data_IF_910576991994
#
_entry.id   IF_910576991994
#
_cell.length_a   1.000
_cell.length_b   1.000
_cell.length_c   1.000
_cell.angle_alpha   90.00
_cell.angle_beta   90.00
_cell.angle_gamma   90.00
#
_symmetry.space_group_name_H-M   'P 1'
#
loop_
_entity.id
_entity.type
_entity.pdbx_description
1 polymer ?
#
# COMPACT_ATOMS: atom_id res chain seq x y z
N UNK A 1 -60.08 -25.93 1.27
CA UNK A 1 -58.63 -25.97 0.28
C UNK A 1 -58.18 -24.48 1.07
N UNK A 2 -57.10 -25.39 1.43
CA UNK A 2 -56.06 -24.16 2.07
C UNK A 2 -54.87 -23.81 1.42
N UNK A 3 -54.18 -22.85 0.78
CA UNK A 3 -53.25 -22.45 0.15
C UNK A 3 -52.30 -22.05 1.29
N UNK A 4 -51.55 -23.26 1.59
CA UNK A 4 -50.39 -22.82 2.20
C UNK A 4 -49.22 -21.95 1.10
N UNK A 5 -49.18 -20.36 1.17
CA UNK A 5 -47.85 -19.86 1.16
C UNK A 5 -46.56 -20.11 1.78
N UNK A 6 -45.90 -21.18 1.07
CA UNK A 6 -44.43 -20.60 1.69
C UNK A 6 -43.75 -20.33 0.93
N UNK A 7 -43.31 -18.83 2.05
CA UNK A 7 -42.61 -18.08 2.15
C UNK A 7 -41.05 -18.35 2.27
N UNK A 8 -40.49 -19.04 1.12
CA UNK A 8 -38.92 -19.16 1.23
C UNK A 8 -38.51 -17.76 1.18
N UNK A 9 -37.78 -17.70 2.56
CA UNK A 9 -36.38 -16.62 3.05
C UNK A 9 -34.73 -16.84 1.94
N UNK A 10 -34.71 -16.25 1.19
CA UNK A 10 -33.65 -16.37 1.16
C UNK A 10 -32.67 -15.30 1.82
N UNK A 11 -32.10 -16.39 2.36
CA UNK A 11 -30.92 -15.67 3.74
C UNK A 11 -30.05 -15.21 2.58
N UNK A 12 -29.75 -13.91 1.73
CA UNK A 12 -28.29 -13.50 1.32
C UNK A 12 -27.38 -13.40 2.17
N UNK A 13 -26.41 -14.06 2.59
CA UNK A 13 -25.17 -14.33 3.18
C UNK A 13 -24.42 -12.91 2.68
N UNK A 14 -24.14 -12.54 3.33
CA UNK A 14 -23.41 -10.96 3.13
C UNK A 14 -21.72 -11.68 3.54
N UNK A 15 -20.89 -12.29 2.59
CA UNK A 15 -19.66 -12.14 2.63
C UNK A 15 -18.82 -10.92 2.98
N UNK A 16 -18.39 -10.56 4.32
CA UNK A 16 -17.78 -9.76 4.79
C UNK A 16 -16.31 -10.11 3.97
N UNK A 17 -16.01 -9.98 3.03
CA UNK A 17 -14.28 -10.09 2.59
C UNK A 17 -14.15 -8.91 3.48
N UNK A 18 -13.13 -9.42 4.64
CA UNK A 18 -12.29 -8.91 5.57
C UNK A 18 -11.40 -8.39 4.88
N UNK A 19 -11.14 -7.50 4.21
CA UNK A 19 -10.01 -6.94 3.45
C UNK A 19 -8.70 -6.86 4.56
N UNK A 20 -8.07 -7.72 4.95
CA UNK A 20 -6.84 -7.00 5.23
C UNK A 20 -6.06 -5.58 5.46
N UNK A 21 -6.99 -4.55 6.12
CA UNK A 21 -6.79 -3.56 5.92
C UNK A 21 -5.77 -2.72 6.76
N UNK A 22 -4.04 -2.74 6.22
CA UNK A 22 -3.28 -2.38 7.08
C UNK A 22 -3.46 -0.69 7.09
N UNK A 23 -4.18 -0.34 8.29
CA UNK A 23 -4.09 0.91 8.83
C UNK A 23 -2.87 1.25 9.33
N UNK A 24 -2.44 2.76 8.63
CA UNK A 24 -1.83 3.50 9.84
C UNK A 24 -2.30 4.00 10.71
N UNK A 25 -1.81 4.31 12.02
CA UNK A 25 -2.56 5.26 13.07
C UNK A 25 -3.00 6.89 12.17
N UNK A 26 -3.92 7.38 13.30
CA UNK A 26 -4.78 8.79 12.68
C UNK A 26 -4.07 9.65 12.72
N UNK A 27 -3.13 9.63 13.75
CA UNK A 27 -2.30 10.91 13.63
C UNK A 27 -0.90 10.61 12.82
N UNK A 28 -0.88 9.61 11.42
CA UNK A 28 -0.03 9.77 10.49
C UNK A 28 -0.32 10.52 8.85
N UNK A 29 -1.66 10.79 9.35
CA UNK A 29 -2.22 11.61 8.16
C UNK A 29 -1.62 13.25 8.61
N UNK A 30 -1.04 13.58 9.88
CA UNK A 30 -0.80 15.38 9.72
C UNK A 30 0.84 15.06 9.73
N UNK A 31 1.13 13.46 9.50
CA UNK A 31 2.92 13.96 8.76
C UNK A 31 2.99 14.43 7.76
N UNK A 32 3.59 15.57 7.16
CA UNK A 32 3.84 16.50 6.23
C UNK A 32 4.96 16.26 5.24
N UNK A 33 5.23 16.04 3.84
CA UNK A 33 5.88 14.97 3.19
C UNK A 33 6.70 16.51 2.96
N UNK A 34 8.02 16.71 2.92
CA UNK A 34 8.97 18.05 2.46
C UNK A 34 9.19 18.13 1.51
N UNK A 35 8.80 17.12 0.36
CA UNK A 35 9.60 17.25 -0.91
C UNK A 35 8.50 16.78 -1.80
N UNK A 36 6.94 16.85 -1.68
CA UNK A 36 6.17 16.76 -2.67
C UNK A 36 6.29 17.76 -3.72
N UNK A 37 6.21 17.07 -4.53
CA UNK A 37 6.49 16.80 -6.28
C UNK A 37 7.91 17.88 -6.69
N UNK A 38 9.11 17.06 -6.02
CA UNK A 38 10.29 17.18 -5.59
C UNK A 38 10.80 16.11 -7.03
N UNK A 39 10.96 16.51 -8.28
CA UNK A 39 11.69 15.56 -8.89
C UNK A 39 12.46 14.36 -8.76
N UNK A 40 14.07 15.41 -8.10
CA UNK A 40 14.81 15.29 -7.83
C UNK A 40 14.55 14.20 -6.84
N UNK A 41 13.78 14.39 -5.65
CA UNK A 41 13.72 13.56 -4.85
C UNK A 41 12.85 12.03 -5.19
N UNK A 42 12.00 12.69 -6.04
CA UNK A 42 11.54 10.47 -6.65
C UNK A 42 12.73 10.19 -7.36
N UNK A 43 13.55 10.85 -8.35
CA UNK A 43 14.33 10.19 -8.86
C UNK A 43 15.27 9.28 -7.88
N UNK A 44 15.97 9.77 -6.99
CA UNK A 44 16.51 9.54 -6.07
C UNK A 44 15.88 8.30 -5.51
N UNK A 45 14.26 8.50 -4.73
CA UNK A 45 13.59 7.17 -4.23
C UNK A 45 13.56 5.99 -5.45
N UNK A 46 13.19 6.23 -6.58
CA UNK A 46 13.54 5.64 -7.69
C UNK A 46 14.70 4.49 -7.83
N UNK A 47 15.73 5.04 -7.58
CA UNK A 47 17.14 4.23 -7.73
C UNK A 47 17.04 3.89 -5.95
N UNK A 48 16.61 3.87 -4.74
CA UNK A 48 16.56 3.24 -3.62
C UNK A 48 15.32 1.97 -4.02
N UNK A 49 14.29 2.53 -4.32
CA UNK A 49 13.14 1.13 -4.55
C UNK A 49 13.93 0.11 -5.58
N UNK A 50 14.66 0.40 -6.81
CA UNK A 50 15.32 -0.37 -7.68
C UNK A 50 16.24 -1.32 -6.71
N UNK A 51 16.63 -1.24 -5.99
CA UNK A 51 17.94 -1.82 -4.87
C UNK A 51 16.29 -2.59 -3.97
N UNK A 52 15.76 -2.03 -2.76
CA UNK A 52 15.26 -2.48 -1.92
C UNK A 52 13.73 -3.30 -2.29
N UNK A 53 13.32 -2.49 -3.11
CA UNK A 53 11.62 -2.43 -3.28
C UNK A 53 11.07 -4.04 -4.28
N UNK A 54 11.88 -3.51 -5.43
CA UNK A 54 11.38 -4.54 -6.64
C UNK A 54 11.34 -6.04 -6.30
N UNK A 55 11.90 -6.47 -5.40
CA UNK A 55 11.98 -8.17 -5.36
C UNK A 55 10.53 -8.53 -5.02
N UNK A 56 9.68 -7.61 -3.82
CA UNK A 56 8.34 -7.90 -3.82
C UNK A 56 7.59 -7.27 -4.51
N UNK A 57 7.69 -5.81 -4.56
CA UNK A 57 6.71 -4.95 -5.18
C UNK A 57 6.74 -4.66 -6.80
N UNK A 58 7.43 -5.27 -7.33
CA UNK A 58 7.43 -5.22 -8.93
C UNK A 58 8.79 -4.15 -9.22
N UNK A 59 9.32 -4.21 -10.77
CA UNK A 59 9.93 -3.14 -11.45
C UNK A 59 8.91 -1.94 -11.41
N UNK A 60 7.79 -2.10 -11.70
CA UNK A 60 6.71 -1.06 -12.15
C UNK A 60 5.98 -0.87 -10.74
N UNK A 61 6.00 -1.39 -9.56
CA UNK A 61 5.24 -1.42 -8.61
C UNK A 61 4.00 -2.05 -8.61
N UNK A 62 3.47 -2.75 -9.30
CA UNK A 62 2.65 -3.33 -9.52
C UNK A 62 1.95 -4.51 -8.35
N UNK A 63 2.93 -4.86 -7.09
CA UNK A 63 2.76 -6.24 -6.70
C UNK A 63 2.95 -7.62 -7.35
N UNK A 64 3.91 -7.44 -8.26
CA UNK A 64 4.49 -8.34 -8.79
C UNK A 64 5.78 -8.73 -9.24
N UNK A 65 6.59 -8.65 -7.79
CA UNK A 65 8.14 -8.84 -7.75
C UNK A 65 8.39 -10.39 -7.66
N UNK A 66 9.61 -11.03 -8.10
CA UNK A 66 9.74 -12.49 -8.25
C UNK A 66 9.50 -12.86 -6.84
N UNK A 67 9.66 -12.27 -5.60
CA UNK A 67 8.91 -12.97 -4.14
C UNK A 67 7.24 -12.83 -4.18
N UNK A 68 6.84 -12.18 -4.85
CA UNK A 68 5.18 -11.49 -4.75
C UNK A 68 4.08 -13.27 -4.62
N UNK A 69 4.69 -14.06 -5.29
CA UNK A 69 4.00 -14.99 -5.33
C UNK A 69 3.68 -15.95 -4.07
N UNK A 70 5.19 -15.74 -3.04
CA UNK A 70 5.17 -16.82 -2.02
C UNK A 70 4.60 -15.74 -0.83
N UNK A 71 4.29 -14.17 -1.07
CA UNK A 71 3.51 -13.56 0.39
C UNK A 71 2.23 -13.53 0.61
N UNK A 72 1.89 -13.59 1.49
CA UNK A 72 0.32 -13.24 1.58
C UNK A 72 0.03 -12.20 3.67
N UNK A 73 -0.75 -11.48 3.50
CA UNK A 73 -1.39 -10.57 2.05
C UNK A 73 0.40 -10.78 1.05
N UNK A 74 -0.37 -10.72 -0.56
CA UNK A 74 0.21 -9.85 -1.61
C UNK A 74 0.76 -8.40 -2.09
N UNK A 75 1.81 -7.78 -1.83
CA UNK A 75 2.42 -6.76 -2.79
C UNK A 75 1.34 -6.01 -2.90
N UNK A 76 1.18 -4.74 -2.34
CA UNK A 76 0.13 -3.68 -2.86
C UNK A 76 0.29 -3.09 -4.31
N UNK A 77 -0.10 -2.76 -5.15
CA UNK A 77 -0.54 -2.29 -6.13
C UNK A 77 0.21 -0.93 -6.48
N UNK A 78 0.82 -0.06 -6.11
CA UNK A 78 1.53 1.12 -6.03
C UNK A 78 0.73 1.89 -6.69
N UNK A 79 -0.08 1.68 -8.48
CA UNK A 79 -0.84 2.48 -8.84
C UNK A 79 -1.98 2.16 -8.90
N UNK A 80 -2.40 1.56 -7.59
CA UNK A 80 -3.88 1.80 -7.11
C UNK A 80 -4.44 3.06 -6.73
N UNK A 81 -5.53 3.08 -6.97
CA UNK A 81 -6.61 4.50 -6.76
C UNK A 81 -6.80 4.07 -4.64
N UNK A 82 -6.76 2.69 -4.60
CA UNK A 82 -6.66 2.92 -3.22
C UNK A 82 -5.36 3.15 -2.31
N UNK A 83 -4.18 2.96 -2.95
CA UNK A 83 -2.93 2.95 -2.38
C UNK A 83 -2.83 4.81 -2.25
N UNK A 84 -3.10 5.24 -3.39
CA UNK A 84 -3.13 6.78 -4.21
C UNK A 84 -4.14 7.73 -3.21
N UNK A 85 -4.76 7.05 -2.95
CA UNK A 85 -6.18 7.93 -1.85
C UNK A 85 -4.98 8.10 -0.39
N UNK A 86 -4.79 7.30 -0.34
CA UNK A 86 -3.50 7.21 1.52
C UNK A 86 -2.86 8.80 1.30
N UNK A 87 -2.89 9.17 2.40
CA UNK A 87 -1.77 10.29 2.63
C UNK A 87 -0.18 10.05 2.74
N UNK A 88 0.43 10.97 2.01
CA UNK A 88 2.01 10.62 2.17
C UNK A 88 2.66 10.34 3.30
N UNK A 89 1.82 10.87 4.75
CA UNK A 89 1.78 10.96 6.18
C UNK A 89 1.73 8.98 6.59
N UNK A 90 0.71 8.60 6.09
CA UNK A 90 0.42 7.21 6.13
C UNK A 90 1.24 6.25 5.66
N UNK A 91 1.86 6.58 3.96
CA UNK A 91 3.09 5.82 3.45
C UNK A 91 3.88 5.98 3.53
N UNK A 92 4.38 6.67 4.58
CA UNK A 92 5.56 6.86 4.95
C UNK A 92 5.65 6.34 6.60
N UNK A 93 4.02 6.38 7.17
CA UNK A 93 4.59 5.66 8.28
C UNK A 93 4.36 3.74 8.40
N UNK A 94 4.11 3.51 7.74
CA UNK A 94 3.65 2.46 6.85
C UNK A 94 5.42 1.50 6.31
N UNK A 95 5.90 3.02 5.36
CA UNK A 95 7.55 2.07 5.49
C UNK A 95 8.54 2.05 6.40
N UNK A 96 8.07 3.29 7.40
CA UNK A 96 9.00 3.18 8.00
C UNK A 96 8.76 2.02 9.92
N UNK A 97 7.82 1.47 9.76
CA UNK A 97 6.94 0.50 10.31
C UNK A 97 7.10 -0.89 9.71
N UNK A 98 7.26 -0.77 8.63
CA UNK A 98 6.49 -2.23 7.69
C UNK A 98 5.47 -3.09 9.11
N UNK A 99 4.95 -4.38 8.25
CA UNK A 99 4.46 -5.04 9.00
C UNK A 99 4.47 -7.02 8.06
N UNK A 100 4.84 -7.58 8.75
CA UNK A 100 5.24 -8.88 8.37
C UNK A 100 6.16 -9.32 7.92
N UNK A 101 6.01 -9.78 6.22
CA UNK A 101 7.07 -9.82 5.68
C UNK A 101 8.26 -8.35 4.96
N UNK A 102 7.00 -7.68 5.33
CA UNK A 102 7.97 -6.09 4.83
C UNK A 102 8.73 -5.12 6.13
N UNK A 103 9.70 -4.98 5.80
CA UNK A 103 10.79 -4.41 6.87
C UNK A 103 10.26 -3.74 7.30
N UNK A 104 10.79 -2.73 8.59
CA UNK A 104 10.91 -1.43 9.18
C UNK A 104 11.83 -0.79 9.05
N UNK A 105 11.99 -0.16 7.54
CA UNK A 105 12.50 0.69 7.07
C UNK A 105 13.36 1.82 7.93
N UNK A 106 12.78 2.39 9.10
CA UNK A 106 13.13 3.75 10.03
C UNK A 106 14.50 3.42 10.55
N UNK A 107 14.97 1.72 10.53
CA UNK A 107 16.04 1.49 11.26
C UNK A 107 17.57 1.24 10.09
N UNK A 108 17.17 1.29 8.92
CA UNK A 108 18.15 1.42 7.90
C UNK A 108 18.14 2.28 6.74
N UNK A 109 17.22 3.02 6.94
CA UNK A 109 17.27 4.41 5.79
C UNK A 109 16.85 5.58 6.84
N UNK A 110 17.25 6.81 6.40
CA UNK A 110 17.00 7.77 7.32
C UNK A 110 15.77 8.10 6.92
N UNK A 111 15.09 9.79 7.06
CA UNK A 111 13.95 9.89 7.23
C UNK A 111 13.74 10.69 5.55
N UNK A 112 15.14 11.49 5.35
CA UNK A 112 15.15 11.69 3.77
C UNK A 112 15.11 10.41 2.57
N UNK A 113 15.93 9.54 3.15
CA UNK A 113 15.44 8.51 2.20
C UNK A 113 14.55 8.01 1.91
N UNK A 114 13.63 7.55 3.08
CA UNK A 114 12.04 7.44 2.84
C UNK A 114 11.15 8.41 2.66
N UNK A 115 11.13 9.56 2.47
CA UNK A 115 10.45 10.23 1.64
C UNK A 115 10.39 10.09 0.23
N UNK A 116 12.51 10.21 -0.17
CA UNK A 116 12.40 10.01 -1.56
C UNK A 116 11.68 8.70 -2.16
N UNK A 117 11.47 8.07 -1.56
CA UNK A 117 11.00 6.24 -1.52
C UNK A 117 9.31 6.61 -2.23
N UNK A 118 8.34 7.64 -0.78
CA UNK A 118 7.51 7.79 -1.04
C UNK A 118 7.10 8.74 -2.34
N UNK A 119 7.85 9.69 -2.50
CA UNK A 119 7.99 10.43 -3.73
C UNK A 119 8.08 9.72 -5.05
N UNK A 120 8.48 8.60 -5.14
CA UNK A 120 8.87 7.82 -5.99
C UNK A 120 7.45 6.86 -6.66
N UNK A 121 7.23 6.37 -5.45
CA UNK A 121 5.04 5.68 -5.42
C UNK A 121 4.74 6.61 -6.02
N UNK A 122 4.59 7.67 -5.67
CA UNK A 122 3.45 9.13 -5.95
C UNK A 122 3.77 9.10 -7.80
N UNK A 123 4.84 8.61 -8.23
CA UNK A 123 4.76 8.59 -9.36
C UNK A 123 4.27 7.53 -10.46
N UNK A 124 3.97 6.60 -9.19
CA UNK A 124 3.22 5.02 -10.43
C UNK A 124 2.39 5.38 -9.95
N UNK A 125 1.57 6.27 -9.63
CA UNK A 125 -0.23 6.81 -9.67
C UNK A 125 -0.12 6.59 -11.15
N UNK A 126 -1.61 5.59 -11.69
CA UNK A 126 -2.01 6.25 -12.76
C UNK A 126 -2.47 7.89 -12.57
N UNK A 127 -1.96 8.51 -13.40
CA UNK A 127 -3.11 9.74 -14.02
C UNK A 127 -3.84 9.56 -15.17
#
# INVERSE_FOLDING_TARGET
>A
MRLFLVLSFVLFGLSSFAQDSWQAPKSSKDIKNPYVGNKIAAKKGQALYSKLCWTCHGKNGKGNGPAAASLKPKPKDFSSADLQKQTDGELFWKLSNGKGMMMPYKHSLNEEKRWQIINYIRTLGVN
#
